data_IF_893653775830
#
_entry.id   IF_893653775830
#
_cell.length_a   1.000
_cell.length_b   1.000
_cell.length_c   1.000
_cell.angle_alpha   90.00
_cell.angle_beta   90.00
_cell.angle_gamma   90.00
#
_symmetry.space_group_name_H-M   'P 1'
#
loop_
_entity.id
_entity.type
_entity.pdbx_description
1 polymer ?
#
# COMPACT_ATOMS: atom_id res chain seq x y z
N UNK A 1 27.22 -25.81 -18.35
CA UNK A 1 28.05 -24.89 -18.17
C UNK A 1 27.12 -24.00 -19.19
N UNK A 2 26.71 -22.82 -18.23
CA UNK A 2 25.78 -21.94 -18.78
C UNK A 2 25.73 -20.25 -18.37
N UNK A 3 26.92 -19.48 -19.17
CA UNK A 3 27.38 -18.32 -19.19
C UNK A 3 26.21 -17.28 -18.69
N UNK A 4 26.16 -16.70 -17.56
CA UNK A 4 25.50 -15.40 -17.17
C UNK A 4 25.95 -14.76 -17.39
N UNK A 5 25.23 -13.96 -18.35
CA UNK A 5 25.23 -12.57 -18.95
C UNK A 5 25.12 -11.50 -17.50
N UNK A 6 26.24 -10.74 -17.43
CA UNK A 6 26.21 -9.59 -16.37
C UNK A 6 25.18 -8.64 -16.38
N UNK A 7 23.94 -8.63 -16.06
CA UNK A 7 22.97 -7.56 -16.11
C UNK A 7 23.57 -6.12 -15.15
N UNK A 8 23.58 -5.04 -15.24
CA UNK A 8 23.72 -3.78 -14.92
C UNK A 8 22.39 -3.57 -13.80
N UNK A 9 23.31 -3.81 -12.68
CA UNK A 9 22.85 -3.43 -11.45
C UNK A 9 21.60 -2.16 -11.32
N UNK A 10 20.80 -2.30 -11.14
CA UNK A 10 19.47 -1.90 -11.10
C UNK A 10 19.00 -0.72 -9.73
N UNK A 11 19.02 0.36 -10.21
CA UNK A 11 19.10 0.74 -8.95
C UNK A 11 17.36 1.01 -8.53
N UNK A 12 16.83 0.92 -7.40
CA UNK A 12 15.66 0.99 -6.75
C UNK A 12 15.70 2.33 -5.63
N UNK A 13 14.79 3.00 -5.71
CA UNK A 13 14.94 4.23 -4.85
C UNK A 13 13.44 3.82 -3.94
N UNK A 14 13.26 4.00 -2.46
CA UNK A 14 12.25 3.64 -1.67
C UNK A 14 12.42 5.02 -0.31
N UNK A 15 11.71 6.12 -0.44
CA UNK A 15 12.16 7.07 -0.18
C UNK A 15 13.11 7.75 -0.14
N UNK A 16 14.14 8.06 0.99
CA UNK A 16 16.02 8.01 1.32
C UNK A 16 16.66 6.95 0.89
N UNK A 17 16.33 5.61 0.92
CA UNK A 17 17.17 4.44 0.55
C UNK A 17 17.12 3.92 -0.72
N UNK A 18 18.54 3.70 -1.32
CA UNK A 18 19.10 3.29 -2.71
C UNK A 18 19.15 1.98 -2.37
N UNK A 19 18.28 1.37 -3.00
CA UNK A 19 18.95 -0.42 -3.14
C UNK A 19 19.45 -0.48 -4.47
N UNK A 20 20.65 -1.34 -4.76
CA UNK A 20 21.67 -1.64 -6.20
C UNK A 20 21.67 -3.06 -5.53
N UNK A 21 20.88 -4.00 -6.61
CA UNK A 21 20.83 -5.13 -7.12
C UNK A 21 20.67 -5.43 -8.43
N UNK A 22 21.40 -6.63 -8.82
CA UNK A 22 20.60 -7.44 -10.13
C UNK A 22 19.39 -7.42 -10.42
N UNK A 23 19.13 -6.48 -11.18
CA UNK A 23 17.96 -7.00 -12.05
C UNK A 23 17.57 -8.39 -12.08
N UNK A 24 16.08 -8.43 -11.23
CA UNK A 24 15.63 -9.57 -11.45
C UNK A 24 15.14 -10.18 -12.32
N UNK A 25 15.37 -11.57 -13.07
CA UNK A 25 14.49 -11.83 -14.32
C UNK A 25 13.18 -11.34 -14.57
N UNK A 26 12.72 -10.58 -15.82
CA UNK A 26 11.95 -10.08 -16.28
C UNK A 26 10.34 -10.89 -16.36
N UNK A 27 10.79 -12.54 -16.81
CA UNK A 27 9.41 -13.69 -16.10
C UNK A 27 9.00 -13.61 -15.03
N UNK A 28 10.35 -13.30 -13.96
CA UNK A 28 10.02 -13.53 -12.45
C UNK A 28 8.95 -13.02 -12.09
N UNK A 29 9.31 -11.26 -12.33
CA UNK A 29 9.02 -10.20 -12.00
C UNK A 29 7.15 -10.09 -12.57
N UNK A 30 7.10 -10.57 -14.03
CA UNK A 30 5.56 -11.00 -14.43
C UNK A 30 4.91 -11.82 -13.74
N UNK A 31 5.44 -13.18 -13.34
CA UNK A 31 4.89 -14.20 -12.41
C UNK A 31 4.22 -13.65 -11.09
N UNK A 32 5.08 -13.05 -10.51
CA UNK A 32 5.25 -12.13 -8.95
C UNK A 32 3.44 -11.18 -9.63
N UNK A 33 4.07 -10.57 -10.30
CA UNK A 33 2.76 -9.37 -10.54
C UNK A 33 1.68 -9.99 -10.43
N UNK A 34 1.50 -10.97 -11.45
CA UNK A 34 0.17 -11.72 -12.01
C UNK A 34 -0.25 -12.51 -10.68
N UNK A 35 0.51 -13.56 -9.75
CA UNK A 35 -0.03 -14.08 -8.59
C UNK A 35 -0.52 -13.37 -7.20
N UNK A 36 0.30 -11.65 -7.39
CA UNK A 36 0.03 -10.39 -6.58
C UNK A 36 -1.88 -9.85 -6.78
N UNK A 37 -1.99 -10.09 -8.20
CA UNK A 37 -3.12 -9.44 -9.18
C UNK A 37 -4.43 -10.41 -8.78
N UNK A 38 -3.98 -11.81 -8.80
CA UNK A 38 -5.13 -12.63 -8.67
C UNK A 38 -5.55 -12.85 -7.44
N UNK A 39 -4.50 -12.61 -6.20
CA UNK A 39 -4.59 -12.89 -4.89
C UNK A 39 -5.34 -11.56 -4.17
N UNK A 40 -4.94 -10.22 -4.96
CA UNK A 40 -6.10 -9.18 -4.74
C UNK A 40 -7.68 -9.55 -5.12
N UNK A 41 -7.63 -9.90 -6.29
CA UNK A 41 -9.09 -9.72 -7.15
C UNK A 41 -9.97 -10.78 -6.20
N UNK A 42 -9.34 -12.04 -5.35
CA UNK A 42 -9.40 -12.89 -4.69
C UNK A 42 -10.49 -12.50 -3.18
N UNK A 43 -9.83 -11.47 -2.70
CA UNK A 43 -9.75 -10.34 -1.34
C UNK A 43 -11.12 -9.36 -2.11
N UNK A 44 -10.91 -8.78 -2.96
CA UNK A 44 -11.76 -7.94 -3.47
C UNK A 44 -13.59 -8.57 -3.97
N UNK A 45 -12.95 -9.44 -4.54
CA UNK A 45 -14.66 -10.31 -4.45
C UNK A 45 -15.08 -10.67 -3.21
N UNK A 46 -14.33 -10.97 -2.32
CA UNK A 46 -14.34 -11.27 -0.75
C UNK A 46 -15.11 -9.80 0.16
N UNK A 47 -14.96 -8.65 -0.49
CA UNK A 47 -14.90 -7.82 0.22
C UNK A 47 -16.15 -6.66 -0.09
N UNK A 48 -15.84 -6.75 -1.71
CA UNK A 48 -17.10 -6.59 -2.44
C UNK A 48 -18.57 -7.59 -2.37
N UNK A 49 -18.30 -8.25 -1.66
CA UNK A 49 -19.90 -9.10 -1.58
C UNK A 49 -20.76 -8.55 -1.00
N UNK A 50 -22.21 -8.12 -1.61
CA UNK A 50 -23.32 -7.64 -0.89
C UNK A 50 -23.70 -8.22 0.03
N UNK A 51 -23.82 -7.88 1.30
CA UNK A 51 -24.02 -8.01 2.95
C UNK A 51 -22.38 -8.16 3.90
N UNK A 52 -21.37 -7.57 3.53
CA UNK A 52 -20.16 -7.80 4.31
C UNK A 52 -20.26 -6.25 4.68
N UNK A 53 -20.87 -6.30 6.03
CA UNK A 53 -20.92 -4.83 6.58
C UNK A 53 -19.71 -4.70 7.44
N UNK A 54 -18.60 -3.99 6.66
CA UNK A 54 -17.68 -4.00 7.74
C UNK A 54 -17.95 -2.80 8.82
N UNK A 55 -18.60 -3.14 9.75
CA UNK A 55 -19.43 -1.94 10.89
C UNK A 55 -17.86 -1.15 11.44
N UNK A 56 -17.98 0.05 12.38
CA UNK A 56 -17.12 0.62 12.90
C UNK A 56 -17.18 -0.41 14.29
N UNK A 57 -15.42 -0.80 14.51
CA UNK A 57 -15.17 -1.39 15.90
C UNK A 57 -15.24 0.29 16.76
N UNK A 58 -15.73 0.04 17.92
CA UNK A 58 -15.54 1.08 18.71
C UNK A 58 -13.98 1.08 19.44
N UNK A 59 -13.35 2.08 19.64
CA UNK A 59 -11.66 2.23 19.69
C UNK A 59 -11.13 1.88 18.24
N UNK A 60 -11.64 1.54 17.56
CA UNK A 60 -10.57 1.13 16.09
C UNK A 60 -10.55 2.11 15.41
N UNK A 61 -9.73 3.19 15.27
CA UNK A 61 -10.01 4.27 14.06
C UNK A 61 -9.74 3.99 12.57
N UNK A 62 -10.37 4.35 11.80
CA UNK A 62 -10.54 4.42 10.56
C UNK A 62 -9.92 5.31 9.99
N UNK A 63 -9.40 5.45 8.80
CA UNK A 63 -8.46 6.50 7.71
C UNK A 63 -8.92 6.37 6.63
N UNK A 64 -9.19 7.51 5.94
CA UNK A 64 -9.41 7.62 4.31
C UNK A 64 -8.83 9.08 3.78
N UNK A 65 -8.55 9.33 2.57
CA UNK A 65 -7.97 10.15 1.82
C UNK A 65 -8.52 10.98 1.74
N UNK A 66 -8.54 12.78 2.53
CA UNK A 66 -9.36 13.79 1.86
C UNK A 66 -9.22 13.95 0.71
N UNK A 67 -10.44 13.80 -0.46
CA UNK A 67 -10.70 14.03 -1.39
C UNK A 67 -9.96 15.46 -1.50
N UNK A 68 -9.59 15.77 -2.88
CA UNK A 68 -9.04 16.98 -2.83
C UNK A 68 -7.73 17.64 -2.21
N UNK A 69 -7.24 17.09 -1.26
CA UNK A 69 -6.02 17.21 -0.82
C UNK A 69 -5.08 16.16 -0.46
N UNK A 70 -3.79 16.29 -1.26
CA UNK A 70 -2.69 15.29 -1.41
C UNK A 70 -2.07 15.45 -0.20
N UNK A 71 -2.02 14.34 0.72
CA UNK A 71 -0.98 13.67 1.60
C UNK A 71 -1.74 14.52 2.93
N UNK A 72 -3.23 14.55 3.05
CA UNK A 72 -4.24 15.03 4.18
C UNK A 72 -4.68 13.60 4.11
N UNK A 73 -5.47 13.37 5.55
CA UNK A 73 -5.53 12.22 6.11
C UNK A 73 -7.22 12.27 7.02
N UNK A 74 -8.04 12.09 6.91
CA UNK A 74 -9.14 11.98 8.03
C UNK A 74 -9.43 10.78 8.61
N UNK A 75 -9.28 10.99 9.73
CA UNK A 75 -9.75 9.70 10.56
C UNK A 75 -10.97 10.08 11.45
N UNK A 76 -11.63 8.61 11.82
CA UNK A 76 -12.86 8.94 12.38
C UNK A 76 -12.37 7.59 13.54
N UNK A 77 -12.83 7.92 14.88
CA UNK A 77 -12.32 7.19 15.73
C UNK A 77 -13.79 7.38 17.03
N UNK A 78 -14.64 6.87 17.47
CA UNK A 78 -15.30 7.11 17.98
C UNK A 78 -16.54 7.93 18.15
N UNK A 79 -17.03 8.37 16.86
CA UNK A 79 -17.88 9.71 16.49
C UNK A 79 -17.16 10.70 16.13
N UNK A 80 -15.84 10.89 16.48
CA UNK A 80 -14.53 11.71 16.50
C UNK A 80 -14.12 11.56 14.69
N UNK A 81 -13.80 13.27 14.09
CA UNK A 81 -13.34 12.71 13.04
C UNK A 81 -12.46 13.94 12.70
N UNK A 82 -11.69 13.80 12.61
CA UNK A 82 -10.19 15.04 12.82
C UNK A 82 -9.78 14.82 11.32
N UNK A 83 -8.45 15.59 11.42
CA UNK A 83 -7.72 15.64 9.58
C UNK A 83 -6.77 16.02 10.51
N UNK A 84 -5.44 14.96 9.64
CA UNK A 84 -4.24 15.16 10.01
C UNK A 84 -3.23 14.59 8.62
N UNK A 85 -1.75 14.60 9.16
CA UNK A 85 -1.26 13.87 8.17
C UNK A 85 -0.34 13.01 8.68
N UNK A 86 -0.03 12.05 7.89
CA UNK A 86 1.21 11.26 8.58
C UNK A 86 2.51 11.28 8.67
N UNK A 87 3.19 12.02 9.68
CA UNK A 87 3.93 12.19 9.90
C UNK A 87 5.28 11.04 10.69
N UNK A 88 6.06 10.35 9.97
CA UNK A 88 6.90 9.42 10.70
C UNK A 88 5.79 8.12 10.76
N UNK A 89 4.83 8.22 9.87
CA UNK A 89 4.17 6.82 10.43
C UNK A 89 3.23 7.49 11.67
N UNK A 90 3.12 8.42 12.04
CA UNK A 90 1.93 8.65 13.16
C UNK A 90 0.94 9.64 12.28
N UNK A 91 0.25 9.49 13.21
CA UNK A 91 -1.14 10.34 12.56
C UNK A 91 -1.36 11.59 12.99
N UNK A 92 -0.48 12.74 12.76
CA UNK A 92 -0.67 14.23 13.54
C UNK A 92 -2.17 14.96 13.31
N UNK A 93 -3.19 15.77 14.15
CA UNK A 93 -3.96 16.52 13.59
C UNK A 93 -3.39 17.40 13.62
N UNK A 94 -4.01 18.27 12.07
CA UNK A 94 -4.18 19.50 12.09
C UNK A 94 -4.92 20.70 12.20
N UNK A 95 -5.95 20.06 11.99
CA UNK A 95 -7.65 20.87 12.42
C UNK A 95 -7.83 19.97 14.17
#
# INVERSE_FOLDING_TARGET
MYTTRSSRPGKVKFGSVVISGAKPNAKLVQANVERSTEALEQVTAKLAKPGVSLRPKKGVPRFSIAENEAGVFIRRLDGRTERGRLVNGVFEVID
#
